data_IF_744507939684
#
_entry.id   IF_744507939684
#
_cell.length_a   1.000
_cell.length_b   1.000
_cell.length_c   1.000
_cell.angle_alpha   90.00
_cell.angle_beta   90.00
_cell.angle_gamma   90.00
#
_symmetry.space_group_name_H-M   'P 1'
#
loop_
_entity.id
_entity.type
_entity.pdbx_description
1 polymer ?
#
# COMPACT_ATOMS: atom_id res chain seq x y z
N UNK A 1 2.46 19.60 -0.57
CA UNK A 1 1.48 18.97 -0.46
C UNK A 1 2.26 18.40 -2.46
N UNK A 2 2.77 17.11 -2.20
CA UNK A 2 3.65 16.35 -3.55
C UNK A 2 2.20 15.90 -4.13
N UNK A 3 2.24 16.15 -5.78
CA UNK A 3 1.02 15.87 -6.74
C UNK A 3 1.05 14.54 -7.33
N UNK A 4 0.25 14.17 -7.97
CA UNK A 4 0.53 13.48 -8.97
C UNK A 4 1.84 13.09 -9.76
N UNK A 5 2.11 14.52 -10.53
CA UNK A 5 2.84 14.32 -11.59
C UNK A 5 4.53 14.61 -10.81
N UNK A 6 4.85 15.07 -9.63
CA UNK A 6 5.68 14.66 -8.81
C UNK A 6 6.37 13.58 -8.15
N UNK A 7 4.60 12.75 -7.54
CA UNK A 7 4.83 11.40 -7.53
C UNK A 7 5.31 10.65 -8.31
N UNK A 8 4.93 10.67 -9.25
CA UNK A 8 5.43 9.68 -10.95
C UNK A 8 6.76 10.15 -10.72
N UNK A 9 6.74 11.57 -11.24
CA UNK A 9 8.31 11.68 -11.40
C UNK A 9 9.46 10.93 -10.95
N UNK A 10 9.22 10.98 -9.26
CA UNK A 10 10.19 10.95 -7.90
C UNK A 10 10.36 9.28 -8.33
N UNK A 11 9.06 8.48 -8.42
CA UNK A 11 9.82 7.18 -9.02
C UNK A 11 10.54 6.65 -10.29
N UNK A 12 10.33 7.40 -11.31
CA UNK A 12 10.92 7.62 -12.73
C UNK A 12 12.87 7.88 -12.10
N UNK A 13 12.67 9.17 -11.36
CA UNK A 13 14.02 9.89 -11.01
C UNK A 13 14.88 8.66 -9.65
N UNK A 14 14.04 8.50 -9.01
CA UNK A 14 14.31 7.07 -8.65
C UNK A 14 15.24 5.75 -8.63
N UNK A 15 14.64 5.55 -10.19
CA UNK A 15 14.63 4.40 -10.90
C UNK A 15 13.69 3.16 -10.84
N UNK A 16 12.82 3.26 -10.29
CA UNK A 16 11.81 2.13 -10.00
C UNK A 16 11.66 1.49 -11.51
N UNK A 17 12.00 0.92 -12.02
CA UNK A 17 11.57 -0.03 -13.12
C UNK A 17 10.06 0.08 -13.92
N UNK A 18 9.94 -0.03 -15.35
CA UNK A 18 8.32 0.56 -15.46
C UNK A 18 7.45 -0.24 -15.01
N UNK A 19 7.45 -1.76 -15.20
CA UNK A 19 6.42 -2.52 -14.73
C UNK A 19 6.16 -2.13 -13.51
N UNK A 20 6.97 -1.42 -12.02
CA UNK A 20 6.54 -1.26 -10.88
C UNK A 20 5.40 0.29 -10.71
N UNK A 21 6.17 1.19 -11.81
CA UNK A 21 5.41 2.50 -12.33
C UNK A 21 4.10 2.55 -12.44
N UNK A 22 3.85 1.08 -13.22
CA UNK A 22 2.57 0.82 -14.05
C UNK A 22 1.76 0.16 -13.28
N UNK A 23 2.29 -0.64 -12.65
CA UNK A 23 1.28 -1.20 -10.62
C UNK A 23 0.97 -0.07 -9.85
N UNK A 24 1.61 0.77 -9.38
CA UNK A 24 1.53 1.83 -8.67
C UNK A 24 0.77 2.77 -9.10
N UNK A 25 0.43 2.99 -10.46
CA UNK A 25 -0.80 3.86 -11.05
C UNK A 25 -2.38 3.10 -11.36
N UNK A 26 -2.16 1.85 -11.16
CA UNK A 26 -2.94 0.84 -11.15
C UNK A 26 -3.70 0.85 -9.95
N UNK A 27 -2.83 0.74 -8.90
CA UNK A 27 -3.14 0.91 -7.20
C UNK A 27 -3.43 1.75 -6.82
N UNK A 28 -2.94 3.33 -7.64
CA UNK A 28 -3.53 4.55 -7.27
C UNK A 28 -5.24 4.64 -8.06
N UNK A 29 -5.45 3.98 -9.13
CA UNK A 29 -6.60 4.08 -9.36
C UNK A 29 -7.56 3.83 -9.12
N UNK A 30 -7.30 2.54 -8.81
CA UNK A 30 -8.42 1.75 -7.52
C UNK A 30 -8.40 2.47 -5.84
N UNK A 31 -7.46 2.70 -5.69
CA UNK A 31 -7.15 3.62 -4.31
C UNK A 31 -8.61 4.60 -4.47
N UNK A 32 -8.52 5.52 -5.47
CA UNK A 32 -8.87 6.78 -5.36
C UNK A 32 -10.36 6.47 -5.59
N UNK A 33 -10.97 5.44 -6.53
CA UNK A 33 -12.17 5.00 -6.69
C UNK A 33 -13.23 4.73 -5.66
N UNK A 34 -12.28 3.88 -4.49
CA UNK A 34 -12.49 3.22 -3.36
C UNK A 34 -12.72 4.21 -2.38
N UNK A 35 -11.39 5.03 -2.21
CA UNK A 35 -12.12 6.92 -1.56
C UNK A 35 -13.03 7.67 -1.49
N UNK A 36 -13.08 8.24 -3.17
CA UNK A 36 -14.42 8.87 -3.34
C UNK A 36 -15.79 7.58 -2.68
N UNK A 37 -16.07 6.95 -3.39
CA UNK A 37 -17.16 6.24 -2.35
C UNK A 37 -17.28 6.41 -1.05
N UNK A 38 -16.44 5.97 -0.35
CA UNK A 38 -16.39 6.05 0.97
C UNK A 38 -16.58 7.56 1.47
N UNK A 39 -15.94 8.16 0.92
CA UNK A 39 -16.53 9.77 0.84
C UNK A 39 -17.64 10.17 0.78
N UNK A 40 -18.51 9.90 -0.38
CA UNK A 40 -19.82 9.70 -0.53
C UNK A 40 -20.45 9.37 0.33
N UNK A 41 -19.85 8.74 1.03
CA UNK A 41 -20.98 7.72 2.08
C UNK A 41 -20.82 8.56 3.68
N UNK A 42 -20.07 9.64 2.91
CA UNK A 42 -20.29 10.37 4.59
C UNK A 42 -18.46 10.38 5.92
N UNK A 43 -17.56 9.40 5.17
CA UNK A 43 -16.61 8.71 5.51
C UNK A 43 -15.61 9.95 5.59
N UNK A 44 -14.83 10.64 6.49
CA UNK A 44 -13.68 11.33 6.30
C UNK A 44 -12.46 11.17 5.94
N UNK A 45 -12.41 10.76 4.54
CA UNK A 45 -11.41 10.34 3.91
C UNK A 45 -10.94 11.45 3.21
N UNK A 46 -9.15 11.69 2.80
CA UNK A 46 -8.71 12.46 1.83
C UNK A 46 -8.19 11.30 0.33
N UNK A 47 -9.02 11.90 -0.92
CA UNK A 47 -8.68 11.27 -1.91
C UNK A 47 -7.45 11.71 -2.94
N UNK A 48 -6.67 12.67 -2.57
CA UNK A 48 -5.46 12.99 -2.52
C UNK A 48 -5.29 12.68 -1.84
N UNK A 49 -4.23 12.41 -0.83
CA UNK A 49 -3.51 12.00 0.20
C UNK A 49 -3.42 10.37 -0.54
N UNK A 50 -4.70 9.71 -0.64
CA UNK A 50 -4.84 8.12 -1.00
C UNK A 50 -4.38 7.60 -2.44
N UNK A 51 -4.39 8.82 -3.43
CA UNK A 51 -3.34 9.23 -4.57
C UNK A 51 -2.50 9.19 -4.32
N UNK A 52 -1.61 10.33 -3.78
CA UNK A 52 -0.14 9.89 -3.97
C UNK A 52 0.35 8.72 -2.91
N UNK A 53 0.29 8.75 -2.12
CA UNK A 53 0.06 8.08 -0.93
C UNK A 53 0.11 5.54 -1.98
N UNK A 54 -0.63 5.84 -2.75
CA UNK A 54 -0.79 4.75 -3.66
C UNK A 54 0.21 4.61 -4.76
N UNK A 55 0.04 6.01 -5.52
CA UNK A 55 1.56 6.21 -5.95
C UNK A 55 2.90 5.70 -5.21
N UNK A 56 3.13 6.22 -4.89
CA UNK A 56 4.62 5.82 -3.46
C UNK A 56 4.35 4.92 -2.76
N UNK A 57 3.81 3.72 -2.60
CA UNK A 57 3.64 2.86 -1.69
C UNK A 57 4.93 2.25 -1.82
N UNK A 58 5.71 2.02 -3.01
CA UNK A 58 6.52 0.77 -3.56
C UNK A 58 7.67 1.43 -4.12
N UNK A 59 8.10 2.70 -3.85
CA UNK A 59 9.07 3.79 -4.14
C UNK A 59 10.08 2.87 -3.66
N UNK A 60 9.68 2.32 -2.55
CA UNK A 60 11.67 1.39 -2.42
C UNK A 60 11.70 0.37 -3.11
N UNK A 61 11.44 -0.33 -4.18
CA UNK A 61 11.31 -1.30 -5.01
C UNK A 61 12.26 -1.00 -6.22
N UNK A 62 12.59 0.19 -5.87
CA UNK A 62 13.97 0.95 -6.91
C UNK A 62 15.35 0.27 -5.73
N UNK A 63 15.27 -0.23 -4.96
CA UNK A 63 16.32 -0.49 -3.83
C UNK A 63 16.57 -2.14 -3.49
N UNK A 64 14.64 -2.61 -3.42
CA UNK A 64 15.36 -4.29 -2.93
C UNK A 64 13.70 -4.47 -3.92
N UNK A 65 13.72 -5.95 -3.97
CA UNK A 65 12.41 -6.49 -4.49
C UNK A 65 12.26 -7.39 -3.19
N UNK A 66 12.57 -7.54 -1.67
CA UNK A 66 12.34 -7.93 -0.83
C UNK A 66 10.81 -7.19 -0.33
N UNK A 67 10.92 -7.67 1.47
CA UNK A 67 9.53 -6.81 2.17
C UNK A 67 10.48 -5.78 2.44
N UNK A 68 11.64 -5.43 2.92
CA UNK A 68 12.73 -4.19 3.38
C UNK A 68 12.40 -2.85 2.07
N UNK A 69 11.82 -3.19 0.71
CA UNK A 69 11.22 -1.69 0.04
C UNK A 69 10.36 -0.84 0.88
N UNK A 70 9.34 -1.44 2.19
CA UNK A 70 8.60 -0.68 2.62
C UNK A 70 9.53 0.70 3.62
N UNK A 71 10.65 0.03 3.96
CA UNK A 71 11.22 0.54 4.94
C UNK A 71 12.68 1.68 3.96
N UNK A 72 13.14 0.86 2.92
CA UNK A 72 13.91 1.42 2.20
C UNK A 72 12.36 2.95 1.28
N UNK A 73 11.81 2.54 0.78
CA UNK A 73 11.02 3.46 0.55
C UNK A 73 10.46 4.62 1.56
N UNK A 74 10.48 4.47 2.74
CA UNK A 74 10.05 4.63 3.80
C UNK A 74 11.67 6.04 4.06
N UNK A 75 12.60 5.64 4.19
CA UNK A 75 14.13 6.25 4.59
C UNK A 75 14.09 7.28 3.09
N UNK A 76 13.77 6.65 1.69
CA UNK A 76 13.59 7.33 0.38
C UNK A 76 12.77 8.60 0.49
N UNK A 77 11.50 8.52 0.74
CA UNK A 77 10.59 9.61 0.79
C UNK A 77 10.82 10.46 1.78
N UNK A 78 11.27 10.27 3.39
CA UNK A 78 12.02 11.42 4.19
C UNK A 78 12.80 12.05 3.30
N UNK A 79 13.87 11.29 3.11
CA UNK A 79 15.19 11.87 2.69
C UNK A 79 15.15 12.83 1.08
N UNK A 80 13.93 12.40 0.76
CA UNK A 80 13.27 13.97 -0.79
C UNK A 80 12.18 14.81 -0.13
N UNK A 81 11.82 14.70 0.98
CA UNK A 81 11.07 15.80 1.10
C UNK A 81 9.69 15.25 1.26
N UNK A 82 9.21 14.30 0.75
CA UNK A 82 7.63 13.84 0.82
C UNK A 82 7.07 14.16 2.37
N UNK A 83 6.00 14.29 1.71
CA UNK A 83 5.07 14.52 3.29
C UNK A 83 5.26 13.42 4.20
N UNK A 84 5.11 13.39 5.64
CA UNK A 84 5.40 12.43 6.70
C UNK A 84 3.78 11.34 6.39
N UNK A 85 3.24 12.04 6.06
CA UNK A 85 1.94 11.17 6.02
C UNK A 85 1.66 9.88 5.25
N UNK A 86 2.17 10.79 3.61
CA UNK A 86 2.92 9.65 2.48
C UNK A 86 4.09 8.81 3.17
N UNK A 87 4.58 8.83 3.58
CA UNK A 87 6.02 8.65 4.10
C UNK A 87 5.49 7.08 5.03
N UNK A 88 4.64 7.63 5.91
CA UNK A 88 3.78 6.44 7.28
C UNK A 88 2.85 5.78 6.09
N UNK A 89 2.70 5.96 4.95
CA UNK A 89 1.53 4.70 3.72
C UNK A 89 2.61 3.78 3.39
N UNK A 90 3.70 4.48 2.55
CA UNK A 90 4.93 3.45 2.50
C UNK A 90 5.20 2.69 3.40
N UNK A 91 5.48 3.01 4.71
CA UNK A 91 6.12 2.13 5.73
C UNK A 91 4.99 1.18 6.44
N UNK A 92 3.80 1.68 5.95
CA UNK A 92 2.71 0.54 6.62
C UNK A 92 1.69 0.03 5.55
N UNK A 93 1.78 0.09 4.00
CA UNK A 93 1.02 -0.89 3.23
C UNK A 93 1.38 -2.48 3.03
N UNK A 94 2.42 -2.67 4.17
CA UNK A 94 2.55 -4.19 3.22
C UNK A 94 1.66 -4.85 3.85
N UNK A 95 0.81 -5.67 3.45
CA UNK A 95 0.17 -6.66 3.16
C UNK A 95 -0.93 -6.15 3.79
N UNK A 96 -1.03 -6.51 5.05
CA UNK A 96 -2.76 -5.92 5.96
C UNK A 96 -2.03 -5.51 7.31
N UNK A 97 -0.80 -4.95 7.43
CA UNK A 97 -0.05 -4.77 8.53
C UNK A 97 0.83 -6.09 9.20
N UNK A 98 2.37 -5.74 9.74
CA UNK A 98 3.17 -6.58 10.14
C UNK A 98 3.19 -6.16 11.47
N UNK A 99 3.43 -7.23 12.55
CA UNK A 99 3.99 -7.02 14.04
C UNK A 99 5.01 -6.62 14.00
N UNK A 100 5.14 -6.04 15.27
CA UNK A 100 7.02 -5.79 15.38
C UNK A 100 7.98 -7.64 15.86
N UNK A 101 7.10 -8.31 16.24
CA UNK A 101 7.47 -9.96 16.44
C UNK A 101 7.70 -10.84 14.96
N UNK A 102 6.72 -10.12 13.89
CA UNK A 102 7.15 -10.83 12.25
C UNK A 102 8.04 -9.70 11.80
N UNK A 103 7.93 -8.68 12.60
CA UNK A 103 8.71 -7.74 11.37
C UNK A 103 10.92 -8.29 11.73
N UNK A 104 10.55 -8.64 12.75
CA UNK A 104 11.88 -9.49 13.30
C UNK A 104 12.09 -11.04 12.68
N UNK A 105 10.80 -11.56 12.48
CA UNK A 105 11.30 -12.51 11.73
C UNK A 105 11.54 -12.74 10.17
N UNK A 106 10.98 -11.63 9.65
CA UNK A 106 11.27 -11.17 8.53
C UNK A 106 12.53 -10.01 7.63
N UNK A 107 13.51 -9.98 9.06
CA UNK A 107 14.44 -9.30 9.11
C UNK A 107 14.04 -7.95 8.90
N UNK A 108 13.19 -6.84 9.49
CA UNK A 108 13.15 -5.89 9.11
C UNK A 108 13.17 -5.17 10.82
N UNK A 109 13.47 -4.12 11.26
CA UNK A 109 13.50 -3.21 12.19
C UNK A 109 11.96 -3.76 12.80
N UNK A 110 12.35 -4.13 14.13
CA UNK A 110 11.43 -4.05 15.12
C UNK A 110 10.46 -2.86 15.66
N UNK A 111 9.43 -2.54 14.49
CA UNK A 111 8.44 -1.47 14.49
C UNK A 111 7.04 -2.03 14.05
N UNK A 112 6.25 -1.31 14.38
CA UNK A 112 4.83 -1.19 14.20
C UNK A 112 4.41 -0.64 12.49
N UNK A 113 3.93 -2.05 11.66
CA UNK A 113 3.34 -1.65 10.18
C UNK A 113 2.39 -2.23 9.90
N UNK A 114 1.41 -1.67 10.65
CA UNK A 114 -0.03 -1.74 10.40
C UNK A 114 -0.77 -0.45 9.93
N UNK A 115 -1.56 -0.47 9.01
CA UNK A 115 -2.43 0.68 8.39
C UNK A 115 -3.53 1.46 9.68
N UNK A 116 -3.37 2.37 9.87
CA UNK A 116 -4.09 3.42 11.07
C UNK A 116 -4.79 4.09 10.21
N UNK A 117 -4.62 4.91 9.20
CA UNK A 117 -5.45 5.89 8.77
C UNK A 117 -6.41 5.04 8.08
N UNK A 118 -7.27 5.72 7.60
CA UNK A 118 -8.28 5.22 6.74
C UNK A 118 -7.69 5.05 5.10
N UNK A 119 -6.96 6.02 4.87
CA UNK A 119 -6.08 6.62 3.55
C UNK A 119 -5.06 5.00 3.45
N UNK A 120 -4.31 4.69 4.68
CA UNK A 120 -3.32 3.56 4.98
C UNK A 120 -4.15 2.33 4.36
N UNK A 121 -5.46 2.13 5.32
CA UNK A 121 -6.05 0.98 5.20
C UNK A 121 -6.75 0.89 3.44
N UNK A 122 -6.92 2.26 2.86
CA UNK A 122 -7.46 1.78 1.39
C UNK A 122 -6.52 1.19 0.39
N UNK A 123 -5.62 1.55 0.67
CA UNK A 123 -3.85 1.65 -0.22
C UNK A 123 -3.61 0.07 -0.46
N UNK A 124 -3.61 -0.23 1.12
CA UNK A 124 -2.99 -1.60 1.69
C UNK A 124 -3.90 -2.59 1.15
N UNK A 125 -5.75 -2.49 1.02
CA UNK A 125 -6.62 -2.77 0.41
C UNK A 125 -6.44 -2.98 -0.81
N UNK A 126 -6.32 -1.57 -1.90
CA UNK A 126 -6.03 -1.51 -3.18
C UNK A 126 -5.20 -2.29 -3.79
N UNK A 127 -3.85 -2.47 -3.03
CA UNK A 127 -2.35 -2.93 -3.45
C UNK A 127 -2.72 -4.43 -3.46
N UNK A 128 -3.46 -4.99 -2.02
CA UNK A 128 -3.57 -6.61 -2.16
C UNK A 128 -4.61 -6.63 -2.92
N UNK A 129 -5.78 -6.32 -3.48
CA UNK A 129 -6.67 -6.46 -4.91
C UNK A 129 -6.02 -6.59 -6.77
N UNK A 130 -4.37 -5.33 -7.07
CA UNK A 130 -3.63 -5.62 -7.73
C UNK A 130 -2.77 -6.65 -8.09
N UNK A 131 -2.63 -7.13 -8.91
CA UNK A 131 -1.43 -8.33 -9.19
C UNK A 131 -0.63 -7.82 -10.74
N UNK A 132 0.45 -7.15 -10.83
CA UNK A 132 1.10 -6.44 -11.69
C UNK A 132 0.02 -5.50 -11.57
N UNK A 133 -0.79 -5.50 -13.19
CA UNK A 133 -1.31 -4.37 -13.37
C UNK A 133 -3.02 -4.94 -13.52
N UNK A 134 -3.14 -6.19 -13.32
CA UNK A 134 -4.11 -7.11 -13.52
C UNK A 134 -4.91 -6.66 -11.77
N UNK A 135 -6.17 -6.11 -12.05
CA UNK A 135 -7.11 -6.10 -10.68
C UNK A 135 -7.72 -7.60 -10.54
N UNK A 136 -7.89 -7.77 -9.37
CA UNK A 136 -7.98 -8.94 -8.65
C UNK A 136 -9.26 -9.27 -7.58
N UNK A 137 -9.89 -10.35 -7.16
CA UNK A 137 -10.93 -10.48 -6.52
C UNK A 137 -10.19 -10.20 -5.17
N UNK A 138 -10.40 -10.32 -3.46
CA UNK A 138 -10.27 -10.59 -2.69
C UNK A 138 -10.50 -12.33 -2.41
N UNK A 139 -11.17 -12.81 -2.84
CA UNK A 139 -10.75 -14.43 -2.88
C UNK A 139 -10.19 -15.12 -3.80
N UNK A 140 -9.32 -14.18 -5.06
CA UNK A 140 -8.64 -14.28 -6.08
C UNK A 140 -7.33 -14.26 -5.04
N UNK A 141 -7.15 -13.17 -4.14
CA UNK A 141 -5.97 -12.60 -3.79
C UNK A 141 -5.37 -13.73 -2.60
N UNK A 142 -6.84 -14.51 -1.36
CA UNK A 142 -6.73 -15.27 -0.40
C UNK A 142 -6.29 -16.39 -0.98
N UNK A 143 -7.08 -16.93 -1.99
CA UNK A 143 -6.51 -17.77 -2.77
C UNK A 143 -4.89 -17.97 -2.99
N UNK A 144 -4.09 -16.81 -3.66
CA UNK A 144 -2.95 -16.77 -4.43
C UNK A 144 -2.22 -16.99 -3.01
N UNK A 145 -2.73 -16.45 -1.58
CA UNK A 145 -1.84 -16.85 -0.27
C UNK A 145 -1.64 -18.11 -0.13
N UNK A 146 -2.22 -18.68 -0.10
CA UNK A 146 -2.69 -19.97 0.21
C UNK A 146 -1.96 -21.10 -0.60
N UNK A 147 -2.29 -20.76 -1.77
CA UNK A 147 -1.21 -21.81 -2.87
C UNK A 147 0.14 -20.90 -2.29
N UNK A 148 0.15 -19.69 -1.86
CA UNK A 148 2.18 -19.78 -1.21
C UNK A 148 2.10 -20.21 0.22
N UNK A 149 1.84 -20.72 0.52
CA UNK A 149 1.94 -21.53 2.06
C UNK A 149 1.76 -19.90 3.32
N UNK A 150 1.21 -18.95 2.85
CA UNK A 150 0.93 -17.69 3.86
C UNK A 150 0.00 -18.23 5.27
N UNK A 151 0.45 -18.17 6.12
CA UNK A 151 0.40 -18.66 7.46
C UNK A 151 -1.18 -18.15 7.27
N UNK A 152 -2.41 -18.89 7.56
CA UNK A 152 -3.65 -18.49 8.03
C UNK A 152 -3.98 -17.52 8.93
N UNK A 153 -3.19 -16.94 9.65
CA UNK A 153 -3.38 -15.79 10.82
C UNK A 153 -3.31 -14.47 9.44
N UNK A 154 -2.48 -14.18 9.39
CA UNK A 154 -2.04 -13.32 8.02
C UNK A 154 -3.27 -13.64 6.57
N UNK A 155 -3.66 -14.43 6.21
CA UNK A 155 -4.69 -14.33 5.37
C UNK A 155 -5.82 -13.88 6.33
N UNK A 156 -6.07 -14.61 7.04
CA UNK A 156 -7.12 -13.67 8.20
C UNK A 156 -7.47 -12.30 8.22
N UNK A 157 -6.06 -11.56 8.25
CA UNK A 157 -5.25 -9.95 8.43
C UNK A 157 -6.01 -9.74 7.29
N UNK A 158 -5.98 -10.33 5.98
CA UNK A 158 -6.17 -9.44 4.55
C UNK A 158 -7.72 -9.41 4.43
N UNK A 159 -8.28 -10.87 4.70
CA UNK A 159 -9.45 -10.75 4.67
C UNK A 159 -10.83 -9.98 5.54
N UNK A 160 -9.88 -9.49 6.97
CA UNK A 160 -10.42 -8.60 7.76
C UNK A 160 -10.32 -7.00 7.29
N UNK A 161 -9.02 -6.50 6.86
CA UNK A 161 -9.15 -5.72 6.12
C UNK A 161 -10.02 -5.10 4.90
N UNK A 162 -9.87 -6.25 4.03
CA UNK A 162 -11.30 -6.36 2.95
C UNK A 162 -12.53 -5.83 3.34
N UNK A 163 -13.38 -6.38 4.22
CA UNK A 163 -14.33 -6.02 4.98
C UNK A 163 -14.15 -5.25 5.52
N UNK A 164 -13.63 -4.41 6.29
CA UNK A 164 -13.64 -3.16 6.69
C UNK A 164 -13.96 -1.97 5.99
N UNK A 165 -12.80 -2.13 4.51
CA UNK A 165 -12.71 -1.14 3.49
C UNK A 165 -13.54 -0.86 3.00
N UNK A 166 -14.22 -2.10 2.46
CA UNK A 166 -15.42 -2.64 1.41
C UNK A 166 -17.01 -2.15 2.00
N UNK A 167 -16.93 -2.20 3.65
CA UNK A 167 -17.77 -1.85 4.50
C UNK A 167 -17.80 -0.23 4.34
N UNK A 168 -16.89 0.42 4.12
CA UNK A 168 -16.79 1.90 3.79
C UNK A 168 -17.69 2.46 2.91
N UNK A 169 -18.20 1.76 2.08
CA UNK A 169 -19.29 2.56 0.93
C UNK A 169 -20.17 2.65 0.81
N UNK A 170 -21.04 1.82 2.12
CA UNK A 170 -22.44 1.63 2.59
C UNK A 170 -22.94 2.25 3.70
#
# INVERSE_FOLDING_TARGET
MTNRAQAIRLLEESGCAPNVIEHCKEVASLAVEIAEKAKAAGNNVNPALVEVGALLHDLGRCRTHGIAHAIEGFKLAKSKGVEPEVAEIIKRHIGAGVSKEEAKKLGLPEDDYFPRSLEEKIIAHADNLVKGTKRITINDRLELMNKKNISEYVVQRVKKLAEEVEGLSH
#
